data_IF_093967596629
#
_entry.id   IF_093967596629
#
_cell.length_a   1.000
_cell.length_b   1.000
_cell.length_c   1.000
_cell.angle_alpha   90.00
_cell.angle_beta   90.00
_cell.angle_gamma   90.00
#
_symmetry.space_group_name_H-M   'P 1'
#
loop_
_entity.id
_entity.type
_entity.pdbx_description
1 polymer ?
#
# COMPACT_ATOMS: atom_id res chain seq x y z
N UNK A 1 2.38 5.84 6.47
CA UNK A 1 2.04 4.65 6.39
C UNK A 1 2.87 3.23 5.53
N UNK A 2 2.84 2.47 6.15
CA UNK A 2 3.03 0.98 6.09
C UNK A 2 1.97 0.30 5.32
N UNK A 3 2.23 -0.58 4.50
CA UNK A 3 1.18 -1.11 4.00
C UNK A 3 2.18 -2.87 3.28
N UNK A 4 0.87 -3.54 3.39
CA UNK A 4 1.51 -4.94 3.09
C UNK A 4 -0.15 -6.23 2.68
N UNK A 5 -0.12 -6.34 1.53
CA UNK A 5 -1.28 -6.97 1.17
C UNK A 5 -0.88 -8.63 1.12
N UNK A 6 -1.82 -9.60 1.75
CA UNK A 6 -1.75 -11.25 1.43
C UNK A 6 -2.31 -12.06 0.83
N UNK A 7 -2.14 -13.10 -0.06
CA UNK A 7 -3.16 -13.61 -0.68
C UNK A 7 -2.93 -14.61 -0.62
N UNK A 8 -3.55 -15.61 -0.37
CA UNK A 8 -3.31 -17.40 -0.15
C UNK A 8 -4.18 -17.91 -1.19
N UNK A 9 -4.56 -19.27 -1.37
CA UNK A 9 -5.59 -20.25 -1.64
C UNK A 9 -6.70 -20.17 -0.61
N UNK A 10 -7.75 -19.55 -1.02
CA UNK A 10 -9.09 -19.63 -0.35
C UNK A 10 -8.96 -18.09 0.47
N UNK A 11 -8.25 -17.64 0.85
CA UNK A 11 -8.06 -16.21 1.61
C UNK A 11 -7.16 -15.28 0.87
N UNK A 12 -7.93 -14.18 0.90
CA UNK A 12 -6.51 -12.65 0.67
C UNK A 12 -7.30 -11.73 1.60
N UNK A 13 -5.98 -10.48 2.07
CA UNK A 13 -6.28 -9.83 3.14
C UNK A 13 -4.96 -8.53 3.36
N UNK A 14 -5.52 -7.05 3.44
CA UNK A 14 -4.39 -6.32 3.59
C UNK A 14 -4.15 -6.01 5.05
N UNK A 15 -2.98 -5.38 5.18
CA UNK A 15 -2.42 -5.00 6.20
C UNK A 15 -2.23 -3.17 6.01
N UNK A 16 -2.41 -2.14 6.73
CA UNK A 16 -2.09 -1.13 6.88
C UNK A 16 -1.63 -0.25 8.26
N UNK A 17 -0.39 0.26 8.25
CA UNK A 17 0.15 0.39 9.61
C UNK A 17 0.26 2.05 9.37
N UNK A 18 -0.32 3.43 10.15
CA UNK A 18 -0.02 4.06 10.37
C UNK A 18 1.07 4.60 11.59
N UNK A 19 2.01 5.57 11.03
CA UNK A 19 2.68 6.05 12.63
C UNK A 19 2.33 8.08 12.68
N UNK A 20 2.18 7.95 13.57
CA UNK A 20 1.72 9.73 13.61
C UNK A 20 2.95 10.26 14.05
N UNK A 21 3.54 11.84 13.58
CA UNK A 21 4.25 12.54 13.91
C UNK A 21 4.61 12.40 15.48
N UNK A 22 3.66 12.05 16.21
CA UNK A 22 3.34 11.83 17.82
C UNK A 22 4.12 10.55 18.42
N UNK A 23 4.44 9.75 17.81
CA UNK A 23 4.67 8.18 17.26
C UNK A 23 3.70 7.56 17.79
N UNK A 24 2.32 7.88 17.66
CA UNK A 24 1.35 6.67 18.11
C UNK A 24 1.20 5.93 16.71
N UNK A 25 1.06 4.19 17.13
CA UNK A 25 0.69 3.70 15.60
C UNK A 25 -1.06 2.99 15.35
N UNK A 26 -1.93 3.06 14.38
CA UNK A 26 -2.30 2.87 14.36
C UNK A 26 -2.87 1.79 13.31
N UNK A 27 -3.06 0.80 13.55
CA UNK A 27 -3.03 -0.53 12.87
C UNK A 27 -4.23 -0.75 11.79
N UNK A 28 -4.57 -1.11 10.84
CA UNK A 28 -5.85 -1.82 10.07
C UNK A 28 -5.43 -3.07 9.39
N UNK A 29 -6.48 -3.86 9.48
CA UNK A 29 -6.39 -4.93 8.93
C UNK A 29 -7.76 -5.46 8.16
N UNK A 30 -7.75 -5.65 6.76
CA UNK A 30 -8.75 -5.80 6.17
C UNK A 30 -9.00 -7.25 5.59
N UNK A 31 -9.91 -8.13 5.32
CA UNK A 31 -10.24 -9.29 4.36
C UNK A 31 -11.11 -8.74 3.38
N UNK A 32 -10.19 -9.01 2.45
CA UNK A 32 -10.79 -8.81 0.59
C UNK A 32 -11.85 -9.86 0.79
N UNK A 33 -13.05 -9.53 0.09
CA UNK A 33 -14.02 -10.50 -0.05
C UNK A 33 -13.98 -11.07 -1.20
N UNK A 34 -13.08 -10.79 -2.10
CA UNK A 34 -12.63 -11.50 -3.66
C UNK A 34 -11.11 -12.43 -3.38
N UNK A 35 -11.26 -13.64 -3.80
CA UNK A 35 -9.87 -13.97 -3.99
C UNK A 35 -8.94 -12.99 -5.29
N UNK A 36 -7.49 -13.02 -4.91
CA UNK A 36 -6.99 -12.05 -5.86
C UNK A 36 -5.23 -12.58 -5.67
N UNK A 37 -4.47 -12.25 -6.66
CA UNK A 37 -3.05 -12.42 -6.74
C UNK A 37 -2.67 -11.48 -5.49
N UNK A 38 -0.94 -11.81 -4.92
CA UNK A 38 -0.31 -11.00 -4.17
C UNK A 38 -0.53 -9.50 -4.30
N UNK A 39 0.00 -9.53 -6.04
CA UNK A 39 0.04 -8.07 -5.94
C UNK A 39 -0.99 -7.18 -6.28
N UNK A 40 -2.42 -8.26 -6.60
CA UNK A 40 -3.74 -7.22 -6.52
C UNK A 40 -3.59 -6.90 -4.22
N UNK A 41 -3.60 -7.53 -3.94
CA UNK A 41 -3.58 -7.30 -2.15
C UNK A 41 -2.68 -6.30 -1.56
N UNK A 42 -1.56 -6.37 -2.72
CA UNK A 42 -0.37 -5.27 -2.30
C UNK A 42 -0.98 -3.94 -2.86
N UNK A 43 -1.85 -3.96 -4.05
CA UNK A 43 -2.24 -3.09 -4.55
C UNK A 43 -3.87 -2.37 -3.72
N UNK A 44 -4.49 -3.31 -3.22
CA UNK A 44 -5.54 -2.77 -2.29
C UNK A 44 -5.20 -2.28 -0.79
N UNK A 45 -4.12 -2.93 -0.53
CA UNK A 45 -3.94 -2.69 1.12
C UNK A 45 -3.25 -1.20 1.01
N UNK A 46 -2.27 -0.28 0.02
CA UNK A 46 -2.02 0.74 -0.22
C UNK A 46 -3.71 1.44 -0.38
N UNK A 47 -4.10 1.11 -1.85
CA UNK A 47 -5.77 2.15 -1.97
C UNK A 47 -6.27 2.48 -0.27
N UNK A 48 -6.82 1.17 0.10
CA UNK A 48 -7.31 1.68 1.17
C UNK A 48 -6.81 2.49 2.47
N UNK A 49 -5.14 2.49 1.92
CA UNK A 49 -4.67 3.37 3.31
C UNK A 49 -5.01 4.72 3.02
N UNK A 50 -4.63 5.13 1.68
CA UNK A 50 -4.69 5.99 0.83
C UNK A 50 -5.95 6.88 1.09
N UNK A 51 -7.42 6.27 1.06
CA UNK A 51 -8.64 5.91 1.43
C UNK A 51 -9.08 6.61 2.96
N UNK A 52 -7.79 6.05 3.90
CA UNK A 52 -7.85 6.24 5.45
C UNK A 52 -7.39 7.58 5.82
N UNK A 53 -6.12 7.98 4.86
CA UNK A 53 -5.65 8.84 5.20
C UNK A 53 -6.65 10.54 4.66
N UNK A 54 -6.84 10.04 3.74
CA UNK A 54 -8.01 10.75 2.60
C UNK A 54 -9.06 11.55 4.05
N UNK A 55 -9.97 10.24 4.63
CA UNK A 55 -11.05 10.60 5.51
C UNK A 55 -10.48 11.29 6.81
N UNK A 56 -9.32 10.94 7.56
CA UNK A 56 -8.34 11.60 8.42
C UNK A 56 -7.77 13.24 7.79
N UNK A 57 -8.13 13.05 6.78
CA UNK A 57 -7.53 14.66 6.08
C UNK A 57 -5.91 15.12 6.58
N UNK A 58 -5.39 14.16 6.67
CA UNK A 58 -4.06 14.15 6.64
C UNK A 58 -2.88 14.88 5.50
N UNK A 59 -2.27 15.62 5.84
CA UNK A 59 -2.04 17.05 5.11
C UNK A 59 -0.74 16.14 4.36
N UNK A 60 0.26 15.49 4.95
CA UNK A 60 1.71 14.80 4.35
C UNK A 60 1.32 13.67 4.39
N UNK A 61 1.87 12.36 3.74
CA UNK A 61 1.56 11.00 3.57
C UNK A 61 3.16 10.53 2.90
N UNK A 62 3.97 9.99 3.85
CA UNK A 62 4.82 9.13 3.33
C UNK A 62 4.40 7.80 3.55
N UNK A 63 4.69 6.92 2.29
CA UNK A 63 4.19 5.77 2.28
C UNK A 63 5.42 4.77 1.85
N UNK A 64 5.84 3.34 2.84
CA UNK A 64 6.20 2.74 2.79
C UNK A 64 6.01 0.63 2.28
N UNK A 65 6.34 0.49 1.30
CA UNK A 65 5.57 -1.11 1.36
C UNK A 65 7.04 -2.04 0.76
N UNK A 66 7.31 -3.46 0.94
CA UNK A 66 8.29 -3.79 0.68
C UNK A 66 7.83 -4.26 -1.16
N UNK A 67 6.56 -4.73 -1.67
CA UNK A 67 6.57 -4.98 -2.95
C UNK A 67 7.33 -3.53 -3.98
N UNK A 68 7.98 -4.82 -4.42
CA UNK A 68 9.03 -3.81 -5.05
C UNK A 68 8.05 -3.23 -6.71
N UNK A 69 7.28 -4.38 -7.03
CA UNK A 69 6.20 -3.91 -7.99
C UNK A 69 5.59 -2.79 -7.84
N UNK A 70 4.61 -2.73 -6.74
CA UNK A 70 4.04 -1.78 -6.22
C UNK A 70 4.89 -0.38 -6.10
N UNK A 71 5.73 0.00 -5.45
CA UNK A 71 6.76 1.03 -5.37
C UNK A 71 7.20 1.29 -6.71
N UNK A 72 7.94 0.51 -7.78
CA UNK A 72 9.00 0.89 -8.74
C UNK A 72 7.41 1.69 -9.93
N UNK A 73 6.26 0.99 -9.62
CA UNK A 73 5.23 1.47 -10.57
C UNK A 73 4.61 2.72 -10.51
N UNK A 74 4.24 2.76 -8.85
CA UNK A 74 4.10 4.70 -8.49
C UNK A 74 5.57 5.61 -8.51
N UNK A 75 7.00 4.91 -8.59
CA UNK A 75 7.61 5.78 -8.65
C UNK A 75 7.92 6.08 -10.53
N UNK A 76 7.05 5.44 -11.35
CA UNK A 76 6.98 5.61 -13.19
C UNK A 76 8.20 4.60 -13.46
N UNK A 77 9.50 3.84 -13.01
CA UNK A 77 10.13 2.94 -13.08
C UNK A 77 9.99 1.76 -14.02
N UNK A 78 8.24 1.13 -13.53
CA UNK A 78 7.82 0.37 -14.07
C UNK A 78 6.25 0.71 -14.82
N UNK A 79 6.06 0.12 -15.88
CA UNK A 79 4.86 0.27 -16.31
C UNK A 79 3.72 -0.98 -16.14
N UNK A 80 2.15 -0.75 -15.99
CA UNK A 80 1.33 -1.69 -15.89
C UNK A 80 1.07 -1.54 -17.53
N UNK A 81 1.27 -2.96 -17.67
CA UNK A 81 0.70 -3.46 -19.33
C UNK A 81 -0.72 -3.46 -19.20
N UNK A 82 -1.32 -2.35 -20.31
CA UNK A 82 -2.70 -2.15 -20.34
C UNK A 82 -3.68 -3.30 -20.63
N UNK A 83 -4.36 -3.88 -20.07
CA UNK A 83 -5.80 -4.47 -20.56
C UNK A 83 -5.30 -4.77 -22.32
N UNK A 84 -5.70 -6.14 -22.62
CA UNK A 84 -5.25 -5.91 -24.13
C UNK A 84 -6.87 -5.12 -24.86
N UNK A 85 -7.43 -4.35 -24.24
CA UNK A 85 -8.51 -3.89 -25.00
C UNK A 85 -8.61 -2.27 -24.21
N UNK A 86 -7.40 -1.55 -23.96
CA UNK A 86 -7.67 -0.13 -23.36
C UNK A 86 -6.41 0.65 -24.26
N UNK A 87 -6.25 1.68 -24.68
CA UNK A 87 -5.29 2.45 -24.98
C UNK A 87 -4.90 3.48 -24.08
N UNK A 88 -3.24 3.41 -23.54
CA UNK A 88 -3.19 4.75 -23.13
C UNK A 88 -3.86 5.14 -21.76
N UNK A 89 -3.20 4.72 -20.82
CA UNK A 89 -2.97 5.54 -19.29
C UNK A 89 -2.21 6.74 -19.11
N UNK A 90 -3.44 8.26 -19.31
CA UNK A 90 -3.20 9.52 -18.72
C UNK A 90 -1.59 9.12 -17.56
N UNK A 91 -0.98 9.84 -17.94
CA UNK A 91 0.15 10.51 -16.79
C UNK A 91 -0.65 10.81 -15.27
N UNK A 92 -0.50 10.18 -14.11
CA UNK A 92 -0.79 10.81 -13.31
C UNK A 92 0.20 12.02 -12.45
N UNK A 93 -0.74 12.54 -12.10
CA UNK A 93 0.11 14.04 -11.37
C UNK A 93 -0.13 14.10 -10.23
N UNK A 94 -0.01 13.00 -9.86
CA UNK A 94 -0.54 12.87 -7.72
C UNK A 94 1.22 13.00 -7.55
N UNK A 95 2.53 13.47 -8.15
CA UNK A 95 3.66 14.16 -7.77
C UNK A 95 4.05 14.52 -6.79
N UNK A 96 3.21 15.68 -6.62
CA UNK A 96 3.20 16.95 -5.52
C UNK A 96 2.60 16.83 -3.82
N UNK A 97 1.72 15.48 -3.50
CA UNK A 97 0.91 15.19 -2.43
C UNK A 97 1.88 14.10 -1.76
N UNK A 98 2.02 13.15 -2.39
CA UNK A 98 2.89 11.79 -1.96
C UNK A 98 4.39 11.62 -1.90
N UNK A 99 4.79 11.25 -1.02
CA UNK A 99 6.63 11.02 -1.03
C UNK A 99 6.52 9.24 -0.75
N UNK A 100 6.73 8.68 -1.88
CA UNK A 100 6.70 6.53 -2.15
C UNK A 100 8.48 6.82 -1.69
N UNK A 101 8.89 5.28 -0.70
CA UNK A 101 10.32 5.22 -0.95
C UNK A 101 10.28 3.76 -0.20
N UNK A 102 10.73 3.33 -0.63
CA UNK A 102 10.76 1.69 0.00
C UNK A 102 11.24 1.54 1.10
N UNK A 103 10.41 0.59 2.03
CA UNK A 103 10.74 0.44 3.58
C UNK A 103 12.10 0.05 3.99
N UNK A 104 12.96 0.75 4.08
CA UNK A 104 13.97 0.15 4.96
C UNK A 104 13.59 -1.14 5.70
N UNK A 105 14.18 -2.04 5.49
CA UNK A 105 14.07 -3.64 6.37
C UNK A 105 14.24 -3.46 7.60
N UNK A 106 13.66 -3.64 8.28
CA UNK A 106 13.50 -4.98 9.76
C UNK A 106 13.03 -3.94 11.15
N UNK A 107 12.00 -2.76 11.10
CA UNK A 107 11.44 -2.02 12.08
C UNK A 107 10.17 -2.56 12.57
N UNK A 108 9.06 -2.75 11.29
CA UNK A 108 7.82 -2.95 11.82
C UNK A 108 6.87 -4.01 11.67
N UNK A 109 8.02 -5.41 11.21
CA UNK A 109 7.59 -6.68 10.75
C UNK A 109 7.86 -7.45 12.49
N UNK A 110 8.22 -7.00 13.07
CA UNK A 110 8.68 -7.37 14.75
C UNK A 110 7.06 -7.97 15.25
N UNK A 111 6.62 -9.21 15.55
CA UNK A 111 5.95 -9.87 16.07
C UNK A 111 5.53 -8.86 17.52
N UNK A 112 4.25 -8.55 17.40
CA UNK A 112 3.17 -7.99 18.27
C UNK A 112 3.43 -9.73 19.73
N UNK A 113 4.37 -9.41 20.77
CA UNK A 113 4.75 -10.18 21.74
C UNK A 113 3.10 -10.28 22.16
N UNK A 114 2.28 -11.12 22.33
CA UNK A 114 1.53 -11.68 23.00
C UNK A 114 1.55 -12.21 23.79
N UNK A 115 1.61 -11.72 25.30
CA UNK A 115 1.60 -12.36 26.91
C UNK A 115 0.44 -12.83 27.02
#
# INVERSE_FOLDING_TARGET
MYFDGVAHRGRAGTGVVFVTSQGEVLPYSFMLTQLCSNNVAEYQALILGLEIDVEMKWLQLQVFGDSQLVINQLLGSYEVAPPPNEAGSEENDLKHILTVSEAEKEEWRQPISTT
#
